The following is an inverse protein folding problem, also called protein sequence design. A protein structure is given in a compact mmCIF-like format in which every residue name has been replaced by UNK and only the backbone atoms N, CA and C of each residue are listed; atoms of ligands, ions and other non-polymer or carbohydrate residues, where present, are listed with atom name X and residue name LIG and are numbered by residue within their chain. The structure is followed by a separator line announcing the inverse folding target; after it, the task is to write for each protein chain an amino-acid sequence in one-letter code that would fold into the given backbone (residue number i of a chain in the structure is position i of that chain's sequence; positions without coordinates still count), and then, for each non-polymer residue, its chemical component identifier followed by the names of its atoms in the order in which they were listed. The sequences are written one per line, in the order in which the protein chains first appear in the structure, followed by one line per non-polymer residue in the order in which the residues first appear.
data_IF_218720379711
#
_entry.id   IF_218720379711
#
_cell.length_a   1.000
_cell.length_b   1.000
_cell.length_c   1.000
_cell.angle_alpha   90.00
_cell.angle_beta   90.00
_cell.angle_gamma   90.00
#
_symmetry.space_group_name_H-M   'P 1'
#
loop_
_entity.id
_entity.type
_entity.pdbx_description
1 polymer ?
#
# COMPACT_ATOMS: atom_id res chain seq x y z
N UNK A 1 16.13 -25.34 1.32
CA UNK A 1 16.30 -25.01 -0.03
C UNK A 1 15.43 -25.18 -1.36
N UNK A 2 14.75 -24.48 -2.19
CA UNK A 2 13.89 -24.47 -3.68
C UNK A 2 14.71 -25.24 -4.18
N UNK A 3 14.51 -26.36 -5.05
CA UNK A 3 15.43 -26.31 -6.28
C UNK A 3 15.53 -26.20 -7.51
N UNK A 4 14.71 -24.72 -7.79
CA UNK A 4 14.43 -23.63 -8.18
C UNK A 4 16.02 -22.80 -7.83
N UNK A 5 15.99 -22.38 -6.62
CA UNK A 5 17.18 -21.44 -6.32
C UNK A 5 18.47 -22.21 -7.31
N UNK A 6 18.86 -23.39 -6.60
CA UNK A 6 19.62 -24.02 -6.80
C UNK A 6 20.41 -24.08 -8.18
N UNK A 7 18.99 -24.59 -9.18
CA UNK A 7 19.09 -24.24 -11.07
C UNK A 7 19.84 -22.85 -10.99
N UNK A 8 19.11 -21.81 -10.28
CA UNK A 8 19.28 -20.40 -11.24
C UNK A 8 20.84 -20.19 -10.77
N UNK A 9 21.56 -20.16 -9.54
CA UNK A 9 22.66 -20.27 -9.13
C UNK A 9 23.59 -21.09 -10.02
N UNK A 10 23.09 -22.46 -10.20
CA UNK A 10 24.30 -23.03 -11.50
C UNK A 10 24.54 -22.61 -12.69
N UNK A 11 22.69 -21.83 -13.40
CA UNK A 11 23.15 -21.33 -14.09
C UNK A 11 23.40 -20.16 -14.67
N UNK A 12 24.00 -18.74 -13.61
CA UNK A 12 24.59 -18.00 -13.59
C UNK A 12 26.30 -18.15 -13.20
N UNK A 13 26.56 -19.24 -12.54
CA UNK A 13 27.94 -19.64 -12.73
C UNK A 13 28.09 -20.06 -14.15
N UNK A 14 27.70 -20.96 -14.40
CA UNK A 14 28.16 -21.26 -16.55
C UNK A 14 27.89 -20.23 -16.95
N UNK A 15 27.38 -19.35 -16.90
CA UNK A 15 27.20 -17.83 -17.72
C UNK A 15 28.60 -16.70 -17.12
N UNK A 16 29.04 -16.45 -16.41
CA UNK A 16 30.40 -16.28 -16.42
C UNK A 16 31.68 -16.87 -16.07
N UNK A 17 31.30 -18.01 -17.07
CA UNK A 17 32.94 -18.65 -17.35
C UNK A 17 34.30 -18.15 -17.18
N UNK A 18 34.79 -17.27 -16.58
CA UNK A 18 36.35 -17.59 -16.16
C UNK A 18 36.79 -16.99 -14.68
N UNK A 19 37.13 -18.29 -14.27
CA UNK A 19 38.14 -18.10 -13.07
C UNK A 19 37.71 -19.51 -12.25
N UNK A 20 38.67 -20.54 -12.23
CA UNK A 20 38.67 -21.61 -11.78
C UNK A 20 38.37 -21.69 -10.32
N UNK A 21 37.71 -20.71 -9.76
CA UNK A 21 37.73 -21.15 -8.23
C UNK A 21 36.37 -21.25 -7.67
N UNK A 22 35.83 -22.76 -6.92
CA UNK A 22 34.52 -22.62 -6.70
C UNK A 22 34.12 -21.80 -5.77
N UNK A 23 33.30 -21.07 -5.42
CA UNK A 23 33.31 -20.30 -4.79
C UNK A 23 32.86 -20.26 -3.12
N UNK A 24 33.51 -20.19 -2.40
CA UNK A 24 33.74 -20.79 -0.61
C UNK A 24 32.15 -20.65 -0.21
N UNK A 25 31.97 -21.65 0.57
CA UNK A 25 30.46 -21.60 1.51
C UNK A 25 30.11 -20.55 2.35
N UNK A 26 30.97 -19.41 2.47
CA UNK A 26 30.81 -18.30 2.96
C UNK A 26 30.15 -17.26 2.21
N UNK A 27 30.80 -17.44 0.43
CA UNK A 27 30.45 -16.69 -0.72
C UNK A 27 29.14 -17.18 -1.32
N UNK A 28 28.67 -18.44 -1.26
CA UNK A 28 27.42 -18.63 -1.26
C UNK A 28 26.35 -18.15 -0.37
N UNK A 29 26.71 -18.22 0.76
CA UNK A 29 25.53 -17.91 1.80
C UNK A 29 25.13 -16.15 1.77
N UNK A 30 26.81 -15.82 1.27
CA UNK A 30 26.45 -14.16 1.30
C UNK A 30 25.99 -13.62 0.23
N UNK A 31 25.96 -14.50 -1.14
CA UNK A 31 25.13 -14.38 -2.44
C UNK A 31 23.61 -14.55 -1.94
N UNK A 32 23.28 -16.03 -1.38
CA UNK A 32 22.04 -16.40 -1.50
C UNK A 32 21.48 -15.24 -0.37
N UNK A 33 21.96 -14.58 0.55
CA UNK A 33 21.53 -13.63 1.29
C UNK A 33 21.49 -12.33 0.72
N UNK A 34 22.17 -11.94 -0.31
CA UNK A 34 22.06 -10.96 -1.27
C UNK A 34 20.50 -11.23 -1.76
N UNK A 35 20.72 -12.34 -2.54
CA UNK A 35 19.35 -12.95 -3.74
C UNK A 35 18.17 -12.93 -2.67
N UNK A 36 18.04 -13.18 -1.39
CA UNK A 36 17.04 -12.98 -0.29
C UNK A 36 16.58 -11.40 -0.38
N UNK A 37 17.51 -10.98 0.03
CA UNK A 37 17.94 -9.42 0.13
C UNK A 37 16.73 -8.58 -0.89
N UNK A 38 17.12 -9.03 -1.94
CA UNK A 38 16.80 -8.56 -3.01
C UNK A 38 15.33 -8.72 -3.51
N UNK A 39 14.82 -10.25 -3.27
CA UNK A 39 13.32 -10.71 -3.53
C UNK A 39 12.40 -9.53 -2.34
N UNK A 40 13.62 -9.59 -1.47
CA UNK A 40 12.15 -9.06 0.25
C UNK A 40 12.47 -7.85 0.22
N UNK A 41 13.62 -6.68 -0.94
CA UNK A 41 13.61 -5.48 -1.43
C UNK A 41 12.26 -5.08 -2.03
N UNK A 42 11.58 -4.34 -1.02
CA UNK A 42 9.70 -3.52 -1.45
C UNK A 42 10.46 -3.15 -2.92
N UNK A 43 9.60 -3.21 -3.92
CA UNK A 43 9.79 -2.90 -5.04
C UNK A 43 9.68 -1.22 -4.55
N UNK A 44 10.42 0.01 -4.90
CA UNK A 44 9.63 0.96 -5.36
C UNK A 44 9.13 0.55 -6.57
N UNK A 45 7.31 1.22 -5.90
CA UNK A 45 6.29 1.15 -6.98
C UNK A 45 6.85 2.63 -7.28
N UNK A 46 6.48 2.41 -9.04
CA UNK A 46 6.11 3.53 -9.70
C UNK A 46 5.12 4.09 -8.90
N UNK A 47 4.95 5.58 -8.48
CA UNK A 47 3.73 6.33 -7.90
C UNK A 47 2.66 6.12 -9.11
N UNK A 48 2.52 6.26 -10.01
CA UNK A 48 2.24 6.31 -11.16
C UNK A 48 1.20 4.89 -11.20
N UNK A 49 1.47 3.72 -10.72
CA UNK A 49 1.21 2.16 -11.17
C UNK A 49 -0.23 2.19 -9.78
N UNK A 50 -0.03 2.82 -9.13
CA UNK A 50 -1.28 3.24 -8.00
C UNK A 50 -2.67 3.97 -8.26
N UNK A 51 -2.00 5.12 -8.64
CA UNK A 51 -3.09 6.40 -8.76
C UNK A 51 -3.85 5.75 -10.16
N UNK A 52 -4.86 6.05 -9.78
CA UNK A 52 -5.72 5.68 -11.11
C UNK A 52 -5.16 7.33 -11.87
N UNK A 53 -5.46 6.83 -13.17
CA UNK A 53 -5.29 8.31 -14.46
C UNK A 53 -6.54 9.47 -13.70
N UNK A 54 -7.70 9.15 -13.30
CA UNK A 54 -8.82 10.30 -13.42
C UNK A 54 -8.62 10.51 -11.55
N UNK A 55 -7.40 10.36 -11.18
CA UNK A 55 -7.75 10.33 -9.42
C UNK A 55 -8.08 11.96 -8.85
N UNK A 56 -8.53 12.62 -8.42
CA UNK A 56 -8.52 13.86 -7.56
C UNK A 56 -8.95 13.80 -6.31
N UNK A 57 -8.22 14.36 -5.03
CA UNK A 57 -8.64 14.16 -3.67
C UNK A 57 -10.22 14.37 -3.39
N UNK A 58 -10.94 15.29 -4.72
CA UNK A 58 -12.17 15.74 -4.41
C UNK A 58 -13.46 14.47 -5.23
N UNK A 59 -13.12 13.43 -5.65
CA UNK A 59 -13.23 12.46 -6.14
C UNK A 59 -13.28 11.33 -4.23
N UNK A 60 -12.69 11.72 -3.80
CA UNK A 60 -12.87 10.79 -2.22
C UNK A 60 -13.77 11.42 -1.38
N UNK A 61 -14.77 10.34 -1.06
CA UNK A 61 -15.23 11.05 0.27
C UNK A 61 -14.60 10.66 1.90
N UNK A 62 -13.90 12.00 2.43
CA UNK A 62 -12.99 11.57 3.37
C UNK A 62 -13.78 12.68 4.34
N UNK A 63 -13.56 12.07 6.25
CA UNK A 63 -13.66 12.98 7.35
C UNK A 63 -12.85 14.27 7.11
N UNK A 64 -11.25 13.67 6.80
CA UNK A 64 -10.99 15.19 6.53
C UNK A 64 -11.07 15.90 5.06
N UNK A 65 -10.42 17.44 5.28
CA UNK A 65 -9.99 17.87 4.18
C UNK A 65 -8.41 17.13 3.45
N UNK A 66 -8.69 16.33 2.30
CA UNK A 66 -7.65 15.45 2.00
C UNK A 66 -6.40 16.25 1.60
N UNK A 67 -6.63 17.79 0.78
CA UNK A 67 -5.95 19.02 0.55
C UNK A 67 -5.06 19.41 2.23
N UNK A 68 -5.93 19.60 2.94
CA UNK A 68 -5.42 20.61 4.03
C UNK A 68 -4.43 19.68 4.98
N UNK A 69 -5.07 18.14 4.95
CA UNK A 69 -4.12 16.85 5.57
C UNK A 69 -2.97 16.16 4.49
N UNK A 70 -2.69 17.23 3.07
CA UNK A 70 -0.96 17.24 2.88
C UNK A 70 0.01 18.09 3.14
N UNK A 71 -0.88 19.29 3.01
CA UNK A 71 -0.23 20.41 3.54
C UNK A 71 0.10 20.05 4.85
N UNK A 72 -0.22 19.75 5.68
CA UNK A 72 0.32 18.98 7.12
C UNK A 72 1.50 18.75 7.21
N UNK A 73 0.77 17.49 5.95
CA UNK A 73 2.45 16.12 6.17
C UNK A 73 3.48 17.15 5.49
N UNK A 74 3.09 17.84 4.59
CA UNK A 74 4.08 18.60 3.68
C UNK A 74 5.03 19.46 5.18
N UNK A 75 4.42 20.11 5.75
CA UNK A 75 5.08 21.56 6.76
C UNK A 75 5.73 20.61 8.09
N UNK A 76 5.10 19.01 8.22
CA UNK A 76 5.57 18.58 9.80
C UNK A 76 6.80 17.58 8.73
N UNK A 77 6.81 17.16 7.64
CA UNK A 77 8.24 16.70 7.34
C UNK A 77 7.96 14.90 7.17
N UNK A 78 7.25 14.92 8.08
CA UNK A 78 6.77 13.55 8.53
C UNK A 78 5.15 13.22 9.10
N UNK A 79 4.63 12.01 9.24
CA UNK A 79 3.59 11.70 9.95
C UNK A 79 2.99 10.45 9.57
N UNK A 80 2.14 9.72 10.53
CA UNK A 80 1.82 8.52 10.95
C UNK A 80 0.00 8.14 10.66
N UNK A 81 -0.18 8.02 9.52
CA UNK A 81 -1.97 8.32 8.91
C UNK A 81 -2.16 6.74 8.87
N UNK A 82 -3.81 6.71 9.89
CA UNK A 82 -4.31 5.46 9.25
C UNK A 82 -5.39 5.97 8.24
N UNK A 83 -5.56 5.36 7.60
CA UNK A 83 -6.96 5.39 6.86
C UNK A 83 -7.74 4.10 6.73
N UNK A 84 -9.20 4.30 7.30
CA UNK A 84 -9.86 3.25 7.11
C UNK A 84 -11.35 3.49 6.38
N UNK A 85 -11.77 2.44 6.22
CA UNK A 85 -13.03 2.31 5.08
C UNK A 85 -13.30 1.50 4.32
N UNK A 86 -14.58 1.40 3.81
CA UNK A 86 -15.10 0.36 2.72
C UNK A 86 -14.03 0.48 1.49
N UNK A 87 -13.85 -1.07 0.85
CA UNK A 87 -13.21 -1.31 -0.07
C UNK A 87 -13.46 -0.85 -1.69
N UNK A 88 -12.52 -0.11 -2.50
CA UNK A 88 -12.54 0.69 -3.55
C UNK A 88 -12.50 2.50 -2.92
N UNK A 89 -12.37 2.80 -2.13
CA UNK A 89 -13.05 3.75 -1.69
C UNK A 89 -11.78 5.08 -2.00
N UNK A 90 -10.52 4.20 -2.53
CA UNK A 90 -9.63 5.07 -3.09
C UNK A 90 -8.20 5.28 -1.85
N UNK A 91 -7.98 4.28 -0.20
CA UNK A 91 -7.27 4.37 0.06
C UNK A 91 -5.44 4.40 -0.46
N UNK A 92 -5.38 3.33 -1.02
CA UNK A 92 -3.91 3.56 -1.44
C UNK A 92 -3.76 4.30 -2.52
N UNK A 93 -4.99 4.60 -3.26
CA UNK A 93 -4.38 5.70 -3.97
C UNK A 93 -4.10 7.23 -3.75
N UNK A 94 -4.95 7.59 -2.15
CA UNK A 94 -4.62 8.65 -2.10
C UNK A 94 -2.60 8.59 -1.25
N UNK A 95 -2.71 7.30 -0.74
CA UNK A 95 -1.08 7.53 -0.14
C UNK A 95 0.09 7.44 -1.45
N UNK A 96 -0.06 6.96 -2.90
CA UNK A 96 0.42 7.33 -3.76
C UNK A 96 0.32 8.74 -4.64
N UNK A 97 -0.76 9.45 -3.49
CA UNK A 97 -1.07 11.06 -4.69
C UNK A 97 -0.18 11.42 -4.10
N UNK A 98 -0.55 11.55 -1.93
CA UNK A 98 0.41 12.18 -1.46
C UNK A 98 2.04 11.99 -1.49
N UNK A 99 2.87 10.95 -1.77
CA UNK A 99 3.92 10.20 -2.55
C UNK A 99 4.56 11.18 -3.49
N UNK A 100 3.64 11.21 -4.54
CA UNK A 100 3.76 11.91 -5.81
C UNK A 100 3.76 13.36 -5.65
N UNK A 101 2.83 13.94 -4.51
CA UNK A 101 2.78 15.24 -4.70
C UNK A 101 3.90 16.21 -3.69
N UNK A 102 4.45 15.22 -2.60
CA UNK A 102 5.62 15.23 -1.66
C UNK A 102 6.75 15.18 -2.53
N UNK A 103 6.94 14.68 -3.83
CA UNK A 103 7.99 14.39 -4.67
C UNK A 103 8.95 13.08 -3.78
N UNK A 104 8.45 12.29 -3.48
CA UNK A 104 9.50 11.34 -3.10
C UNK A 104 8.80 9.71 -3.31
N UNK A 105 9.89 8.73 -2.95
CA UNK A 105 9.38 7.39 -3.46
C UNK A 105 7.99 6.82 -2.44
N UNK A 106 7.14 5.66 -3.21
CA UNK A 106 6.72 4.84 -2.72
C UNK A 106 6.68 3.42 -2.46
N UNK A 107 6.82 3.21 -0.76
CA UNK A 107 7.23 1.89 -0.93
C UNK A 107 6.08 0.84 -0.26
N UNK A 108 5.25 0.49 -1.06
CA UNK A 108 4.45 -0.56 -0.42
C UNK A 108 4.28 -2.01 0.00
N UNK A 109 3.74 -2.26 1.45
CA UNK A 109 3.67 -3.28 1.28
C UNK A 109 2.91 -3.94 2.02
N UNK A 110 1.97 -5.21 1.59
CA UNK A 110 0.75 -5.73 1.73
C UNK A 110 0.94 -6.47 3.35
N UNK A 111 0.10 -6.78 4.01
CA UNK A 111 0.07 -7.81 5.11
C UNK A 111 0.26 -8.98 4.87
N UNK A 112 -0.05 -9.50 3.52
CA UNK A 112 0.68 -10.88 3.14
C UNK A 112 2.15 -11.03 3.09
N UNK A 113 2.96 -9.87 2.52
CA UNK A 113 4.21 -9.57 2.24
C UNK A 113 4.72 -9.54 3.78
N UNK A 114 4.27 -8.95 4.66
CA UNK A 114 4.92 -8.75 6.04
C UNK A 114 4.83 -9.98 6.75
N UNK A 115 4.05 -11.13 6.49
CA UNK A 115 3.59 -12.01 7.19
C UNK A 115 4.71 -13.50 6.75
N UNK A 116 4.98 -14.31 7.64
CA UNK A 116 5.43 -15.86 7.75
C UNK A 116 5.39 -16.38 8.69
N UNK A 117 5.10 -18.25 8.01
CA UNK A 117 4.75 -19.49 8.87
C UNK A 117 5.77 -19.69 9.96
N UNK A 118 7.75 -18.63 9.79
CA UNK A 118 8.36 -18.91 10.27
C UNK A 118 8.44 -17.92 11.75
N UNK A 119 8.82 -18.44 12.76
CA UNK A 119 8.91 -17.68 13.65
C UNK A 119 10.05 -16.48 13.82
N UNK A 120 9.96 -15.01 14.43
CA UNK A 120 10.86 -14.08 13.83
C UNK A 120 11.14 -13.57 12.42
N UNK A 121 10.57 -14.21 11.50
CA UNK A 121 10.83 -14.10 10.22
C UNK A 121 9.92 -12.53 10.04
N UNK A 122 8.21 -12.68 10.48
CA UNK A 122 7.53 -11.02 10.56
C UNK A 122 7.77 -10.15 10.98
N UNK A 123 8.58 -10.12 12.27
CA UNK A 123 9.27 -8.88 13.07
C UNK A 123 10.30 -8.50 11.85
N UNK A 124 11.38 -9.45 12.01
CA UNK A 124 12.48 -9.20 10.47
C UNK A 124 12.08 -8.17 9.82
N UNK A 125 10.82 -8.88 8.91
CA UNK A 125 10.29 -8.40 7.55
C UNK A 125 9.69 -6.91 7.88
N UNK A 126 8.91 -6.65 9.09
CA UNK A 126 8.19 -5.35 9.43
C UNK A 126 9.70 -4.03 9.70
N UNK A 127 10.75 -4.80 10.49
CA UNK A 127 11.78 -4.05 10.26
C UNK A 127 12.78 -3.47 9.49
N UNK A 128 12.53 -4.36 8.71
CA UNK A 128 13.28 -4.21 7.48
C UNK A 128 12.59 -3.37 6.56
N UNK A 129 11.33 -3.53 6.21
CA UNK A 129 10.34 -2.76 5.47
C UNK A 129 10.51 -1.25 6.46
N UNK A 130 10.39 -0.70 7.51
CA UNK A 130 10.39 0.53 8.01
C UNK A 130 12.18 1.15 7.55
N UNK A 131 13.13 0.16 7.95
CA UNK A 131 14.59 0.75 7.87
C UNK A 131 14.66 0.78 6.49
N UNK A 132 14.20 0.41 5.23
CA UNK A 132 14.59 0.52 3.87
C UNK A 132 13.63 1.65 3.47
N UNK A 133 12.49 2.07 3.69
CA UNK A 133 11.61 3.17 4.01
C UNK A 133 12.27 4.20 4.13
N UNK A 134 13.22 4.20 5.48
CA UNK A 134 13.90 5.10 5.94
C UNK A 134 15.46 5.40 5.47
N UNK A 135 15.89 4.51 4.82
CA UNK A 135 17.11 4.83 3.96
C UNK A 135 16.98 5.60 2.88
N UNK A 136 15.72 4.84 2.11
CA UNK A 136 15.38 5.19 0.58
C UNK A 136 14.43 6.45 0.86
N UNK A 137 14.25 7.21 1.80
CA UNK A 137 13.35 8.38 2.01
C UNK A 137 12.14 8.27 1.19
N UNK A 138 11.52 6.94 1.24
CA UNK A 138 10.57 6.75 0.42
C UNK A 138 9.00 6.98 1.54
N UNK A 139 8.06 7.16 1.57
CA UNK A 139 6.66 7.16 1.84
C UNK A 139 6.45 5.80 1.98
N UNK A 140 5.86 4.87 3.24
CA UNK A 140 6.00 3.63 3.71
C UNK A 140 4.52 3.33 3.89
N UNK A 141 3.96 3.09 2.39
CA UNK A 141 2.51 2.58 2.64
C UNK A 141 2.15 0.94 3.24
N UNK A 142 1.94 0.94 4.46
CA UNK A 142 1.33 -1.10 4.73
C UNK A 142 -0.24 -0.59 4.04
N UNK A 143 -0.37 -1.77 3.28
CA UNK A 143 -1.88 -1.64 2.64
C UNK A 143 -2.20 -2.75 3.59
N UNK A 144 -3.85 -2.71 3.65
CA UNK A 144 -4.44 -4.12 4.32
C UNK A 144 -3.94 -4.29 5.96
N UNK A 145 -3.55 -3.62 6.55
CA UNK A 145 -2.70 -4.21 7.89
C UNK A 145 -3.72 -4.93 8.86
N UNK A 146 -4.96 -4.85 8.54
CA UNK A 146 -5.95 -5.40 9.15
C UNK A 146 -5.59 -7.31 9.53
N UNK A 147 -5.22 -7.67 8.32
CA UNK A 147 -4.62 -9.36 8.40
C UNK A 147 -3.69 -9.42 9.41
N UNK A 148 -2.89 -8.48 10.09
CA UNK A 148 -1.85 -9.29 11.06
C UNK A 148 -2.06 -7.98 12.23
N UNK A 149 -2.69 -6.51 12.04
CA UNK A 149 -2.56 -5.44 13.32
C UNK A 149 -3.83 -6.01 14.59
N UNK A 150 -4.36 -6.95 14.37
CA UNK A 150 -5.61 -7.66 15.17
C UNK A 150 -5.19 -7.48 16.46
N UNK A 151 -6.23 -6.96 17.25
CA UNK A 151 -6.75 -6.59 18.81
C UNK A 151 -6.01 -8.31 19.30
N UNK A 152 -4.49 -8.09 19.83
CA UNK A 152 -3.62 -8.53 20.90
C UNK A 152 -4.88 -9.25 22.07
N UNK A 153 -6.16 -8.98 22.58
CA UNK A 153 -6.64 -9.79 22.99
C UNK A 153 -8.02 -10.79 22.76
N UNK A 154 -8.04 -10.89 21.18
CA UNK A 154 -8.53 -11.57 20.39
C UNK A 154 -7.40 -12.52 19.71
N UNK A 155 -6.53 -12.46 19.75
CA UNK A 155 -5.79 -13.12 19.00
C UNK A 155 -4.89 -14.55 20.06
N UNK A 156 -5.07 -15.63 19.60
CA UNK A 156 -4.48 -17.23 19.85
C UNK A 156 -3.40 -17.55 20.48
N UNK A 157 -2.38 -16.65 19.28
CA UNK A 157 -1.26 -17.41 19.23
C UNK A 157 0.13 -16.06 19.67
N UNK A 158 0.70 -16.45 20.33
CA UNK A 158 1.68 -15.53 20.94
C UNK A 158 2.89 -14.88 19.92
N UNK A 159 3.15 -15.54 18.60
CA UNK A 159 3.57 -14.68 17.23
C UNK A 159 2.71 -13.79 16.75
N UNK A 160 1.25 -13.86 17.13
CA UNK A 160 0.53 -12.52 16.81
C UNK A 160 1.48 -11.49 17.18
N UNK A 161 1.16 -11.17 18.34
CA UNK A 161 1.50 -10.33 19.77
C UNK A 161 2.98 -9.93 19.34
N UNK A 162 3.72 -10.57 19.51
CA UNK A 162 5.30 -10.13 19.01
C UNK A 162 5.29 -9.38 17.51
N UNK A 163 4.31 -9.58 16.37
CA UNK A 163 4.72 -9.01 15.21
C UNK A 163 3.96 -7.96 15.58
N UNK A 164 2.67 -7.76 16.41
CA UNK A 164 2.27 -6.32 16.82
C UNK A 164 2.82 -5.80 17.75
N UNK A 165 3.51 -6.39 18.29
CA UNK A 165 5.08 -5.62 19.72
C UNK A 165 5.53 -5.11 18.47
N UNK A 166 6.38 -5.26 17.56
CA UNK A 166 7.27 -5.10 16.73
C UNK A 166 6.90 -3.66 15.70
N UNK A 167 5.67 -3.75 15.15
CA UNK A 167 5.13 -2.86 14.57
C UNK A 167 5.37 -1.35 15.21
N UNK A 168 4.72 -1.70 16.84
CA UNK A 168 4.63 -0.56 17.72
C UNK A 168 6.02 0.00 17.79
N UNK A 169 6.91 -0.74 18.31
CA UNK A 169 8.34 -0.42 18.05
C UNK A 169 8.94 0.64 16.82
N UNK A 170 8.89 0.13 15.62
CA UNK A 170 9.21 0.86 14.52
C UNK A 170 8.07 2.06 14.10
N UNK A 171 6.98 2.18 14.46
CA UNK A 171 6.12 3.14 14.28
C UNK A 171 6.62 4.51 15.39
N UNK A 172 7.39 4.12 16.46
CA UNK A 172 7.52 5.02 17.36
C UNK A 172 8.58 5.61 17.45
N UNK A 173 9.88 4.85 16.52
CA UNK A 173 11.03 5.04 15.91
C UNK A 173 10.88 6.03 14.58
N UNK A 174 9.91 5.36 13.88
CA UNK A 174 10.02 6.07 12.30
C UNK A 174 9.81 7.75 12.62
N UNK A 175 10.38 8.32 11.81
CA UNK A 175 10.64 9.62 11.29
C UNK A 175 10.11 10.30 9.93
N UNK A 176 9.94 9.34 9.24
CA UNK A 176 9.56 9.07 8.21
C UNK A 176 7.92 9.77 7.79
N UNK A 177 7.61 9.00 6.50
CA UNK A 177 6.10 9.58 6.09
C UNK A 177 5.30 7.95 6.07
N UNK A 178 4.48 7.54 7.18
CA UNK A 178 4.11 6.13 7.28
C UNK A 178 2.33 6.21 7.22
N UNK A 179 1.69 5.75 5.75
CA UNK A 179 0.44 5.33 6.00
C UNK A 179 0.03 4.06 6.09
N UNK A 180 -0.88 3.86 7.18
CA UNK A 180 -1.65 2.30 6.79
C UNK A 180 -2.74 2.20 6.51
N UNK A 181 -3.21 1.44 5.89
CA UNK A 181 -4.96 1.25 5.42
C UNK A 181 -5.37 0.27 5.87
N UNK A 182 -6.49 -0.12 6.55
CA UNK A 182 -7.63 -1.09 6.63
C UNK A 182 -8.87 -0.90 6.32
N UNK A 183 -9.73 -2.22 5.83
CA UNK A 183 -11.26 -1.88 5.77
C UNK A 183 -12.08 -2.04 7.51
N UNK A 184 -11.22 -2.39 8.37
CA UNK A 184 -12.17 -2.45 9.55
C UNK A 184 -10.71 -2.22 10.47
N UNK A 185 -11.20 -0.89 10.87
CA UNK A 185 -10.99 -0.08 12.34
C UNK A 185 -11.17 -0.90 13.10
N UNK A 186 -12.43 -1.34 13.76
CA UNK A 186 -12.55 -1.37 14.76
C UNK A 186 -12.17 -3.04 15.37
N UNK A 187 -11.19 -3.74 14.60
CA UNK A 187 -10.59 -4.83 14.85
C UNK A 187 -9.15 -4.60 14.64
N UNK A 188 -8.79 -3.45 14.97
CA UNK A 188 -7.71 -2.89 15.07
C UNK A 188 -7.20 -2.98 16.52
N UNK A 189 -5.78 -3.58 16.87
CA UNK A 189 -4.94 -3.24 18.41
C UNK A 189 -5.41 -1.79 18.81
N UNK A 190 -5.81 -1.44 19.81
CA UNK A 190 -6.27 -0.46 20.41
C UNK A 190 -4.30 0.60 20.60
N UNK A 191 -3.75 -0.08 21.02
CA UNK A 191 -2.31 0.41 21.03
C UNK A 191 -1.69 1.11 20.03
N UNK A 192 -2.01 0.13 18.83
CA UNK A 192 -1.74 0.49 17.08
C UNK A 192 -2.25 2.17 16.89
N UNK A 193 -3.29 1.51 17.02
CA UNK A 193 -4.44 3.24 16.81
C UNK A 193 -3.65 4.87 17.43
N UNK A 194 -3.38 4.72 18.31
CA UNK A 194 -2.60 5.68 19.44
C UNK A 194 -1.79 5.98 19.16
N UNK A 195 -0.78 5.35 17.77
CA UNK A 195 0.23 5.71 17.51
C UNK A 195 0.54 6.53 16.20
N UNK A 196 -0.97 6.53 15.57
CA UNK A 196 -1.20 7.17 14.52
C UNK A 196 -1.15 8.68 15.18
N UNK A 197 -0.62 9.71 14.36
CA UNK A 197 -0.79 10.79 14.31
C UNK A 197 -2.11 11.48 13.93
N UNK A 198 -2.42 10.85 12.83
CA UNK A 198 -4.32 11.06 12.01
C UNK A 198 -4.69 9.96 11.84
N UNK A 199 -5.96 9.50 12.13
CA UNK A 199 -6.89 8.51 11.60
C UNK A 199 -8.40 9.72 10.72
N UNK A 200 -8.46 9.01 9.18
CA UNK A 200 -9.66 9.69 9.00
C UNK A 200 -10.57 8.37 7.93
N UNK A 201 -11.14 8.25 7.98
CA UNK A 201 -12.35 7.70 7.36
C UNK A 201 -12.47 7.67 5.78
N UNK A 202 -12.75 7.24 5.19
CA UNK A 202 -13.00 6.48 3.46
C UNK A 202 -14.17 6.25 3.78
N UNK A 203 -14.86 7.00 2.84
CA UNK A 203 -16.28 5.93 3.08
C UNK A 203 -17.11 6.12 1.26
N UNK A 204 -18.38 5.68 0.97
CA UNK A 204 -18.98 5.78 -0.45
C UNK A 204 -18.86 7.28 -0.69
N UNK A 205 -19.23 7.06 -1.89
CA UNK A 205 -18.91 8.47 -2.97
C UNK A 205 -20.88 9.36 -2.00
N UNK A 206 -20.44 11.04 -2.08
CA UNK A 206 -21.84 11.67 -1.73
C UNK A 206 -22.11 11.50 -3.28
N UNK A 207 -23.78 11.90 -3.16
CA UNK A 207 -24.42 11.82 -4.28
C UNK A 207 -23.71 12.54 -5.75
N UNK A 208 -23.45 13.95 -5.34
CA UNK A 208 -22.40 15.13 -5.77
C UNK A 208 -20.87 14.41 -6.51
N UNK A 209 -20.46 13.76 -5.58
CA UNK A 209 -19.09 13.28 -6.16
C UNK A 209 -19.29 12.21 -7.08
N UNK A 210 -20.46 11.14 -6.71
CA UNK A 210 -20.65 10.43 -7.61
C UNK A 210 -21.39 10.67 -9.19
N UNK A 211 -21.85 11.71 -9.47
CA UNK A 211 -22.05 12.33 -10.73
C UNK A 211 -21.06 12.86 -11.20
N UNK A 212 -20.27 13.30 -10.37
CA UNK A 212 -19.22 14.71 -11.07
C UNK A 212 -18.12 13.23 -11.64
N UNK A 213 -17.91 12.29 -10.90
CA UNK A 213 -17.19 11.27 -11.30
C UNK A 213 -17.69 10.77 -12.73
N UNK A 214 -18.85 9.94 -12.68
CA UNK A 214 -19.32 9.42 -13.88
C UNK A 214 -19.13 10.66 -14.91
N UNK A 215 -20.04 11.78 -14.52
CA UNK A 215 -19.37 12.82 -15.79
C UNK A 215 -17.62 12.41 -16.18
N UNK A 216 -17.13 12.61 -15.39
CA UNK A 216 -15.60 12.87 -15.70
C UNK A 216 -15.01 11.52 -16.76
N UNK A 217 -15.83 10.25 -16.49
CA UNK A 217 -15.20 8.93 -16.71
C UNK A 217 -16.03 8.70 -18.20
N UNK A 218 -17.34 9.60 -18.44
CA UNK A 218 -17.96 9.56 -19.61
C UNK A 218 -17.20 10.22 -20.38
N UNK A 219 -16.43 11.81 -20.36
CA UNK A 219 -16.19 12.32 -20.89
C UNK A 219 -14.68 11.87 -21.19
N UNK A 220 -13.57 11.01 -20.71
CA UNK A 220 -12.82 10.29 -20.93
C UNK A 220 -13.20 8.93 -22.32
N UNK A 221 -14.22 8.48 -21.94
CA UNK A 221 -14.91 7.54 -22.51
C UNK A 221 -15.24 8.14 -24.13
N UNK A 222 -15.32 9.15 -23.97
CA UNK A 222 -16.02 9.91 -25.49
C UNK A 222 -17.60 9.55 -25.45
N UNK A 223 -17.98 9.23 -24.81
CA UNK A 223 -19.85 9.41 -24.69
C UNK A 223 -20.33 10.71 -24.57
N UNK A 224 -20.52 11.27 -25.71
CA UNK A 224 -21.61 12.63 -25.76
C UNK A 224 -23.08 12.91 -25.56
N UNK A 225 -23.60 11.04 -25.83
CA UNK A 225 -25.06 10.75 -25.40
C UNK A 225 -25.42 10.21 -24.21
N UNK A 226 -27.13 10.70 -23.74
CA UNK A 226 -27.25 10.05 -22.57
C UNK A 226 -26.30 10.52 -21.43
N UNK A 227 -25.61 12.06 -21.55
CA UNK A 227 -24.70 12.48 -20.49
C UNK A 227 -26.02 12.81 -18.77
N UNK A 228 -27.41 12.80 -19.19
CA UNK A 228 -28.94 13.46 -18.43
C UNK A 228 -28.97 12.16 -17.69
N UNK A 229 -29.08 11.16 -18.18
CA UNK A 229 -29.22 9.63 -17.50
C UNK A 229 -27.78 9.70 -16.56
N UNK A 230 -26.65 10.27 -16.42
CA UNK A 230 -25.51 10.25 -15.23
C UNK A 230 -26.36 10.49 -13.95
N UNK A 231 -27.22 11.92 -13.78
CA UNK A 231 -27.76 11.86 -12.45
C UNK A 231 -28.21 11.07 -12.04
N UNK A 232 -28.91 9.71 -12.79
CA UNK A 232 -29.79 8.63 -12.09
C UNK A 232 -28.53 7.97 -10.79
N UNK A 233 -27.17 8.21 -11.20
CA UNK A 233 -25.68 7.78 -10.42
C UNK A 233 -25.72 8.38 -8.83
N UNK A 234 -26.36 9.06 -8.51
CA UNK A 234 -26.85 10.08 -7.61
C UNK A 234 -28.10 9.08 -6.58
N UNK A 235 -28.61 8.43 -6.98
CA UNK A 235 -29.45 7.47 -6.15
C UNK A 235 -28.58 6.04 -5.97
N UNK A 236 -27.51 5.51 -5.99
CA UNK A 236 -26.87 4.78 -5.94
C UNK A 236 -25.99 4.89 -4.32
N UNK A 237 -26.08 4.49 -3.50
CA UNK A 237 -25.65 5.09 -2.02
C UNK A 237 -24.50 4.28 -1.64
N UNK A 238 -23.71 3.25 -2.59
CA UNK A 238 -22.56 2.88 -2.40
C UNK A 238 -21.38 2.72 -3.00
N UNK A 239 -21.32 3.71 -3.57
CA UNK A 239 -20.26 3.84 -5.00
C UNK A 239 -19.54 4.10 -4.57
N UNK A 240 -18.39 3.91 -4.92
CA UNK A 240 -16.74 4.19 -4.69
C UNK A 240 -15.83 4.65 -6.19
N UNK A 241 -15.19 5.36 -5.69
CA UNK A 241 -14.53 5.24 -7.08
C UNK A 241 -13.66 3.99 -7.95
N UNK A 242 -13.47 3.26 -7.07
CA UNK A 242 -13.05 1.62 -7.62
C UNK A 242 -13.54 1.56 -8.70
N UNK A 243 -15.51 1.35 -8.52
CA UNK A 243 -16.65 0.71 -9.46
C UNK A 243 -16.56 1.67 -10.67
N UNK A 244 -15.99 2.80 -10.76
CA UNK A 244 -15.58 3.99 -12.16
C UNK A 244 -14.35 3.36 -12.34
N UNK A 245 -13.55 3.24 -12.05
CA UNK A 245 -12.68 2.32 -12.75
C UNK A 245 -12.44 1.28 -13.09
N UNK A 246 -13.25 0.23 -12.42
CA UNK A 246 -13.38 -0.75 -13.22
C UNK A 246 -14.46 -0.73 -14.30
N UNK A 247 -15.23 0.32 -14.04
CA UNK A 247 -16.41 0.43 -16.08
C UNK A 247 -15.28 0.92 -17.00
N UNK A 248 -14.15 1.74 -16.33
CA UNK A 248 -13.44 2.85 -17.70
C UNK A 248 -12.32 0.82 -18.07
N UNK A 249 -12.07 -0.02 -17.24
CA UNK A 249 -11.06 -1.05 -17.50
C UNK A 249 -12.24 -2.08 -18.29
N UNK A 250 -13.21 -1.86 -18.29
CA UNK A 250 -14.32 -3.16 -18.82
C UNK A 250 -14.75 -2.05 -20.42
N UNK A 251 -15.20 -0.76 -20.37
CA UNK A 251 -14.94 -0.02 -21.57
C UNK A 251 -14.01 -0.40 -22.46
N UNK A 252 -12.50 -0.52 -21.86
CA UNK A 252 -11.23 -0.31 -23.14
C UNK A 252 -11.09 -1.98 -23.63
N UNK A 253 -12.15 -3.15 -22.64
CA UNK A 253 -11.90 -4.48 -23.41
C UNK A 253 -12.90 -4.55 -24.08
N UNK A 254 -14.07 -3.57 -24.33
CA UNK A 254 -15.35 -4.00 -25.29
C UNK A 254 -15.24 -2.77 -26.54
N UNK A 255 -14.07 -2.54 -26.43
CA UNK A 255 -13.66 -1.10 -27.73
C UNK A 255 -15.15 -0.22 -28.01
N UNK A 256 -15.92 0.32 -26.81
CA UNK A 256 -16.87 1.28 -26.80
C UNK A 256 -16.62 2.75 -26.59
#
# INVERSE_FOLDING_TARGET
MSSAVIHSISDIVRETGKTSVSPTEDEIIEMADQMLKAQHMGRVVDNNTLLPELYKPQFVNSELNLNHLLEGLRTAGCGRLCIYGPPGTGKSAYAAYVARELGIPLMRKTGAELTSCYVGVTEKLIADAFETAQRDGALLLLDEVDSFLRDRQATRYSWEVTAVNEMLAQMERYSGYFIATTNLKDDLDPACLRRFDLKTKFDYLRPEQAVAMAKAYAGKLGLTDGVEALDRVADFGNLTPGDFAAVGRQAAFRKL
#
